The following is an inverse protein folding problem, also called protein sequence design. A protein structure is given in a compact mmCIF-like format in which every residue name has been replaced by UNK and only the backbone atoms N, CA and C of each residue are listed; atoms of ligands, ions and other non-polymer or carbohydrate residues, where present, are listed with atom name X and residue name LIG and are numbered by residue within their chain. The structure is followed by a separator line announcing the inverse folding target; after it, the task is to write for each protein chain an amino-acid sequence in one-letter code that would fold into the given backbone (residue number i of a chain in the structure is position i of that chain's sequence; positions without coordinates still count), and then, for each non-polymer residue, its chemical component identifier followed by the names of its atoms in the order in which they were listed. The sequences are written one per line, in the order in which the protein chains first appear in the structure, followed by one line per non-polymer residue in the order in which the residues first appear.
data_IF_111429132627
#
_entry.id   IF_111429132627
#
_cell.length_a   1.000
_cell.length_b   1.000
_cell.length_c   1.000
_cell.angle_alpha   90.00
_cell.angle_beta   90.00
_cell.angle_gamma   90.00
#
_symmetry.space_group_name_H-M   'P 1'
#
loop_
_entity.id
_entity.type
_entity.pdbx_description
1 polymer ?
#
# COMPACT_ATOMS: atom_id res chain seq x y z
N UNK A 1 -41.67 23.39 -18.66
CA UNK A 1 -40.20 23.68 -17.64
C UNK A 1 -39.65 22.48 -16.68
N UNK A 2 -41.21 22.14 -16.26
CA UNK A 2 -40.81 20.91 -14.83
C UNK A 2 -40.16 19.50 -15.47
N UNK A 3 -40.12 19.05 -16.76
CA UNK A 3 -38.91 18.26 -16.91
C UNK A 3 -37.52 18.30 -17.54
N UNK A 4 -37.35 19.72 -17.22
CA UNK A 4 -36.01 20.48 -17.43
C UNK A 4 -35.36 20.39 -15.61
N UNK A 5 -36.07 20.53 -14.68
CA UNK A 5 -36.06 20.75 -13.79
C UNK A 5 -35.87 19.44 -12.98
N UNK A 6 -36.30 18.77 -13.12
CA UNK A 6 -36.78 17.02 -13.12
C UNK A 6 -35.04 16.11 -13.00
N UNK A 7 -34.89 16.52 -14.20
CA UNK A 7 -33.24 15.93 -14.89
C UNK A 7 -32.11 17.03 -14.35
N UNK A 8 -31.98 17.82 -13.88
CA UNK A 8 -31.16 18.57 -12.86
C UNK A 8 -31.27 18.26 -11.43
N UNK A 9 -32.13 17.69 -10.97
CA UNK A 9 -31.84 16.57 -9.76
C UNK A 9 -31.65 15.22 -9.53
N UNK A 10 -31.53 14.92 -10.53
CA UNK A 10 -31.42 13.37 -10.82
C UNK A 10 -29.41 13.61 -11.11
N UNK A 11 -28.89 14.51 -12.00
CA UNK A 11 -27.30 14.61 -11.85
C UNK A 11 -26.92 14.98 -10.31
N UNK A 12 -27.58 15.33 -9.13
CA UNK A 12 -26.76 15.67 -7.74
C UNK A 12 -27.02 14.95 -6.73
N UNK A 13 -27.11 13.60 -7.05
CA UNK A 13 -27.43 12.48 -6.32
C UNK A 13 -25.90 11.35 -6.44
N UNK A 14 -24.90 11.63 -6.82
CA UNK A 14 -24.12 11.00 -6.89
C UNK A 14 -23.09 10.84 -5.73
N UNK A 15 -23.25 10.71 -4.47
CA UNK A 15 -22.56 10.41 -3.11
C UNK A 15 -21.17 9.17 -3.96
N UNK A 16 -20.22 9.71 -4.35
CA UNK A 16 -18.95 9.16 -4.16
C UNK A 16 -18.72 8.53 -2.60
N UNK A 17 -18.81 7.42 -2.07
CA UNK A 17 -17.95 7.45 -0.65
C UNK A 17 -16.46 6.68 -1.56
N UNK A 18 -15.34 7.84 -0.73
CA UNK A 18 -14.61 8.05 -1.24
C UNK A 18 -13.70 7.46 0.01
N UNK A 19 -13.26 6.21 -0.34
CA UNK A 19 -12.32 4.94 0.37
C UNK A 19 -11.21 6.25 1.22
N UNK A 20 -11.08 6.27 2.53
CA UNK A 20 -9.99 7.23 3.06
C UNK A 20 -8.67 5.97 3.79
N UNK A 21 -7.38 6.26 2.82
CA UNK A 21 -6.30 5.86 2.99
C UNK A 21 -6.13 6.29 4.51
N UNK A 22 -5.89 7.28 4.79
CA UNK A 22 -5.73 7.51 5.91
C UNK A 22 -6.53 6.77 7.27
N UNK A 23 -7.47 6.99 7.21
CA UNK A 23 -8.54 6.16 8.38
C UNK A 23 -7.90 4.71 7.80
N UNK A 24 -8.04 4.29 6.99
CA UNK A 24 -7.51 3.23 6.79
C UNK A 24 -6.36 2.24 7.37
N UNK A 25 -5.38 3.25 7.35
CA UNK A 25 -3.75 3.26 7.68
C UNK A 25 -4.01 3.16 9.44
N UNK A 26 -4.72 4.16 9.89
CA UNK A 26 -5.04 4.24 11.56
C UNK A 26 -5.96 2.94 12.50
N UNK A 27 -6.90 2.05 11.07
CA UNK A 27 -7.68 1.28 11.28
C UNK A 27 -6.14 0.12 11.84
N UNK A 28 -5.77 -0.11 10.35
CA UNK A 28 -4.73 -0.92 10.17
C UNK A 28 -3.51 -0.83 11.51
N UNK A 29 -3.32 0.06 12.06
CA UNK A 29 -2.37 -0.19 13.10
C UNK A 29 -2.82 -0.28 14.49
N UNK A 30 -4.11 -0.02 14.32
CA UNK A 30 -5.07 -0.41 16.16
C UNK A 30 -5.38 -1.91 15.58
N UNK A 31 -5.70 -2.78 14.77
CA UNK A 31 -6.01 -3.93 14.77
C UNK A 31 -5.15 -5.33 13.93
N UNK A 32 -4.13 -4.88 12.83
CA UNK A 32 -3.67 -5.54 12.44
C UNK A 32 -2.22 -5.51 12.65
N UNK A 33 -1.38 -4.36 13.11
CA UNK A 33 0.02 -4.00 13.11
C UNK A 33 0.59 -5.06 13.83
N UNK A 34 0.05 -5.38 14.85
CA UNK A 34 0.73 -6.47 15.87
C UNK A 34 1.21 -7.57 15.20
N UNK A 35 0.01 -8.14 14.20
CA UNK A 35 0.31 -9.35 14.05
C UNK A 35 1.24 -9.17 12.63
N UNK A 36 0.95 -8.26 11.81
CA UNK A 36 1.47 -8.18 9.95
C UNK A 36 1.86 -6.90 9.99
N UNK A 37 2.81 -6.85 8.76
CA UNK A 37 3.51 -6.34 8.32
C UNK A 37 3.31 -5.91 6.65
N UNK A 38 3.64 -4.86 6.58
CA UNK A 38 3.37 -4.80 4.84
C UNK A 38 4.41 -5.04 4.14
N UNK A 39 6.01 -5.21 4.41
CA UNK A 39 7.05 -5.26 3.60
C UNK A 39 7.79 -6.75 4.13
N UNK A 40 7.48 -7.80 5.42
CA UNK A 40 7.72 -8.81 5.92
C UNK A 40 6.85 -9.30 6.54
N UNK A 41 7.32 -10.98 6.87
CA UNK A 41 6.69 -11.61 7.30
C UNK A 41 6.67 -11.42 8.61
N UNK A 42 5.67 -11.57 9.83
CA UNK A 42 5.46 -11.54 11.36
C UNK A 42 4.99 -12.50 12.06
N UNK A 43 3.74 -12.59 12.61
CA UNK A 43 2.59 -13.51 12.87
C UNK A 43 2.37 -14.38 11.46
N UNK A 44 1.26 -13.38 10.82
CA UNK A 44 0.76 -13.30 9.66
C UNK A 44 1.79 -13.12 8.23
N UNK A 45 1.68 -12.86 6.94
CA UNK A 45 1.70 -12.66 5.80
C UNK A 45 2.25 -11.61 5.99
N UNK A 46 3.23 -10.85 4.55
CA UNK A 46 3.17 -9.48 4.33
C UNK A 46 1.98 -9.18 3.60
N UNK A 47 1.69 -8.32 3.56
CA UNK A 47 0.33 -7.69 3.06
C UNK A 47 0.37 -6.39 1.92
N UNK A 48 1.30 -6.09 1.69
CA UNK A 48 1.79 -4.81 0.72
C UNK A 48 1.16 -5.51 -0.83
N UNK A 49 1.10 -6.72 -1.15
CA UNK A 49 0.42 -7.50 -2.24
C UNK A 49 -0.70 -7.79 -1.98
N UNK A 50 -1.49 -7.72 -0.99
CA UNK A 50 -2.24 -9.01 -0.84
C UNK A 50 -3.55 -8.13 -1.53
N UNK A 51 -4.09 -6.93 -1.89
CA UNK A 51 -5.17 -6.80 -2.34
C UNK A 51 -5.14 -7.45 -4.29
N UNK A 52 -3.52 -6.71 -4.68
CA UNK A 52 -3.18 -7.32 -5.79
C UNK A 52 -3.14 -8.79 -6.43
N UNK A 53 -3.01 -9.69 -5.24
CA UNK A 53 -3.30 -11.42 -5.42
C UNK A 53 -4.62 -11.41 -5.46
N UNK A 54 -5.39 -11.11 -4.29
CA UNK A 54 -6.54 -11.92 -4.07
C UNK A 54 -7.74 -10.65 -4.27
N UNK A 55 -7.58 -9.87 -4.74
CA UNK A 55 -8.59 -8.90 -4.89
C UNK A 55 -9.45 -8.19 -3.68
N UNK A 56 -10.42 -7.03 -3.75
CA UNK A 56 -10.68 -6.02 -2.37
C UNK A 56 -11.68 -6.98 -2.19
N UNK A 57 -12.74 -7.84 -2.49
CA UNK A 57 -13.41 -8.29 -1.88
C UNK A 57 -13.49 -9.54 -0.98
N UNK A 58 -12.26 -10.35 -2.11
CA UNK A 58 -11.79 -11.34 -1.23
C UNK A 58 -10.94 -10.83 0.11
N UNK A 59 -10.25 -10.25 0.10
CA UNK A 59 -9.69 -9.56 1.25
C UNK A 59 -10.54 -8.90 2.34
N UNK A 60 -11.44 -8.43 1.65
CA UNK A 60 -12.09 -7.79 2.51
C UNK A 60 -13.17 -8.28 3.38
N UNK A 61 -13.41 -9.80 2.43
CA UNK A 61 -14.38 -11.10 3.25
C UNK A 61 -12.96 -12.08 4.11
N UNK A 62 -11.82 -11.82 4.18
CA UNK A 62 -11.13 -12.60 4.79
C UNK A 62 -10.80 -12.10 6.11
N UNK A 63 -10.90 -10.67 6.06
CA UNK A 63 -10.79 -9.47 7.25
C UNK A 63 -11.89 -9.98 8.18
N UNK A 64 -12.46 -9.51 7.55
CA UNK A 64 -14.12 -9.92 8.39
C UNK A 64 -14.22 -11.13 9.15
N UNK A 65 -14.41 -12.17 8.52
CA UNK A 65 -14.29 -13.65 9.21
C UNK A 65 -13.26 -14.77 8.03
N UNK A 66 -11.53 -14.48 8.03
CA UNK A 66 -11.10 -15.72 7.47
C UNK A 66 -11.29 -17.07 8.21
N UNK A 67 -12.17 -17.51 9.59
CA UNK A 67 -12.18 -18.47 9.55
C UNK A 67 -13.54 -19.25 8.98
N UNK A 68 -14.21 -18.59 8.71
CA UNK A 68 -15.27 -18.27 7.49
C UNK A 68 -15.34 -19.17 6.54
N UNK A 69 -14.04 -18.36 5.59
CA UNK A 69 -13.47 -18.58 4.40
C UNK A 69 -12.35 -19.82 4.36
N UNK A 70 -12.13 -19.83 5.41
CA UNK A 70 -11.52 -21.77 5.49
C UNK A 70 -12.71 -22.91 6.02
N UNK A 71 -13.63 -22.53 6.87
CA UNK A 71 -14.41 -23.58 6.93
C UNK A 71 -15.17 -23.92 5.50
N UNK A 72 -15.15 -22.88 4.42
CA UNK A 72 -16.37 -22.93 3.23
C UNK A 72 -15.28 -23.86 1.99
N UNK A 73 -14.31 -24.12 2.58
CA UNK A 73 -12.89 -24.87 1.63
C UNK A 73 -12.51 -24.28 0.20
N UNK A 74 -12.21 -22.51 0.42
CA UNK A 74 -12.19 -21.89 -0.19
C UNK A 74 -10.37 -22.31 -0.31
N UNK A 75 -10.07 -22.13 -1.67
CA UNK A 75 -8.87 -22.85 -1.60
C UNK A 75 -7.47 -22.34 -0.89
N UNK A 76 -7.50 -20.95 -1.44
CA UNK A 76 -6.88 -19.58 -1.21
C UNK A 76 -6.60 -19.57 0.05
N UNK A 77 -7.61 -19.60 1.09
CA UNK A 77 -7.81 -19.63 2.55
C UNK A 77 -7.04 -20.58 3.42
N UNK A 78 -7.53 -21.66 2.41
CA UNK A 78 -6.88 -22.95 3.44
C UNK A 78 -5.46 -22.93 3.32
N UNK A 79 -4.93 -22.75 1.90
CA UNK A 79 -3.57 -22.41 2.06
C UNK A 79 -2.62 -21.79 2.47
N UNK A 80 -2.99 -20.44 2.51
CA UNK A 80 -2.79 -19.57 4.08
C UNK A 80 -2.75 -19.93 4.86
N UNK A 81 -3.30 -20.74 4.92
CA UNK A 81 -3.59 -21.04 7.03
C UNK A 81 -3.14 -22.31 7.38
N UNK A 82 -2.73 -22.79 5.88
CA UNK A 82 -1.64 -23.95 6.44
C UNK A 82 -0.11 -23.46 6.16
N UNK A 83 0.13 -22.36 5.43
CA UNK A 83 1.45 -22.03 5.16
C UNK A 83 1.73 -21.31 6.88
N UNK A 84 1.02 -21.21 6.90
CA UNK A 84 1.03 -19.87 8.66
C UNK A 84 0.81 -20.72 9.54
N UNK A 85 0.70 -22.33 9.90
CA UNK A 85 1.00 -23.32 10.82
C UNK A 85 -0.25 -23.34 11.35
N UNK A 86 -1.34 -22.56 10.71
CA UNK A 86 -2.54 -22.44 11.24
C UNK A 86 -3.26 -21.74 12.17
N UNK A 87 -2.30 -20.48 12.20
CA UNK A 87 -2.36 -19.74 13.23
C UNK A 87 -3.96 -18.69 13.05
N UNK A 88 -4.49 -18.91 14.62
CA UNK A 88 -6.10 -18.28 14.21
C UNK A 88 -6.06 -16.33 13.84
N UNK A 89 -6.08 -15.99 12.66
CA UNK A 89 -6.68 -14.67 12.66
C UNK A 89 -7.94 -14.71 13.49
N UNK A 90 -8.15 -13.12 14.34
CA UNK A 90 -9.56 -12.98 14.85
C UNK A 90 -10.39 -12.13 13.54
N UNK A 91 -11.55 -12.61 14.14
CA UNK A 91 -12.92 -12.24 12.96
C UNK A 91 -12.95 -10.98 13.22
N UNK A 92 -13.08 -9.60 12.25
CA UNK A 92 -13.23 -8.11 12.45
C UNK A 92 -15.14 -8.16 11.70
N UNK A 93 -15.80 -8.85 12.23
CA UNK A 93 -17.12 -8.38 11.53
C UNK A 93 -17.73 -7.28 12.52
N UNK A 94 -17.12 -7.05 13.51
CA UNK A 94 -18.13 -5.82 14.15
C UNK A 94 -17.55 -4.69 13.57
N UNK A 95 -16.49 -4.39 12.56
CA UNK A 95 -16.20 -3.25 12.14
C UNK A 95 -17.12 -2.98 10.73
N UNK A 96 -17.56 -1.78 11.02
CA UNK A 96 -18.63 -1.25 9.72
C UNK A 96 -17.84 -1.74 8.21
N UNK A 97 -18.41 -1.74 7.29
CA UNK A 97 -18.15 -2.23 6.12
C UNK A 97 -17.52 -1.09 5.12
N UNK A 98 -17.75 0.22 5.61
CA UNK A 98 -17.05 1.16 5.14
C UNK A 98 -15.30 0.97 5.86
N UNK A 99 -15.43 0.77 7.26
CA UNK A 99 -14.16 0.75 7.75
C UNK A 99 -13.28 -0.31 7.09
N UNK A 100 -13.66 -1.56 6.70
CA UNK A 100 -13.47 -2.66 5.79
C UNK A 100 -12.48 -2.24 4.45
N UNK A 101 -13.54 -0.80 3.97
CA UNK A 101 -13.03 -0.58 2.52
C UNK A 101 -11.65 0.08 2.72
N UNK A 102 -11.85 1.36 4.07
CA UNK A 102 -10.86 2.13 3.72
C UNK A 102 -9.35 1.54 4.32
N UNK A 103 -9.64 -0.07 4.72
CA UNK A 103 -8.08 -0.79 5.33
C UNK A 103 -7.81 -1.30 3.95
N UNK A 104 -9.01 -2.07 3.50
CA UNK A 104 -8.82 -2.18 1.94
C UNK A 104 -7.87 -1.30 0.92
N UNK A 105 -8.43 -0.24 0.95
CA UNK A 105 -7.87 1.17 0.28
C UNK A 105 -6.35 1.42 0.64
N UNK A 106 -5.88 1.48 1.97
CA UNK A 106 -4.37 1.21 2.59
C UNK A 106 -3.70 0.20 2.28
N UNK A 107 -4.24 -1.28 1.84
CA UNK A 107 -3.28 -2.10 1.63
C UNK A 107 -3.35 -1.99 0.31
N UNK A 108 -4.19 -1.84 -0.67
CA UNK A 108 -4.02 -1.98 -2.00
C UNK A 108 -3.36 -0.37 -2.44
N UNK A 109 -2.96 0.42 -1.84
CA UNK A 109 -2.18 1.79 -2.19
C UNK A 109 -0.94 2.14 -1.63
N UNK A 110 -0.74 1.47 -0.47
CA UNK A 110 0.70 1.19 0.26
C UNK A 110 1.79 1.86 -0.45
N UNK A 111 2.17 1.00 -1.63
CA UNK A 111 3.41 0.81 -2.78
C UNK A 111 2.90 2.51 -3.19
N UNK A 112 1.93 2.90 -4.26
CA UNK A 112 1.94 3.88 -4.56
C UNK A 112 2.43 5.18 -3.00
N UNK A 113 1.44 5.36 -2.23
CA UNK A 113 1.75 6.32 -1.35
C UNK A 113 3.05 6.46 -0.60
N UNK A 114 3.83 4.95 -0.35
CA UNK A 114 5.71 5.22 0.32
C UNK A 114 6.15 5.67 -0.86
N UNK A 115 6.26 5.44 -1.83
CA UNK A 115 6.90 6.07 -3.17
C UNK A 115 6.81 7.61 -3.33
N UNK A 116 5.85 8.47 -3.13
CA UNK A 116 5.19 9.36 -3.14
C UNK A 116 5.59 10.42 -2.08
N UNK A 117 5.76 9.34 -0.93
CA UNK A 117 6.53 9.97 0.33
C UNK A 117 7.81 9.92 0.37
N UNK A 118 8.60 9.33 -0.19
CA UNK A 118 10.01 8.86 -0.33
C UNK A 118 10.39 9.97 -1.61
N UNK A 119 9.68 10.55 -2.70
CA UNK A 119 10.17 11.18 -3.32
C UNK A 119 9.85 12.69 -3.17
N UNK A 120 8.42 12.94 -2.48
CA UNK A 120 8.78 14.41 -1.48
C UNK A 120 9.59 14.62 -0.48
N UNK A 121 10.16 13.71 0.30
CA UNK A 121 11.03 13.93 1.66
C UNK A 121 12.11 14.14 0.60
N UNK A 122 12.80 13.96 -0.28
CA UNK A 122 14.18 13.73 -1.42
C UNK A 122 14.23 15.63 -1.72
N UNK A 123 12.54 16.08 -2.39
CA UNK A 123 12.69 17.45 -2.94
C UNK A 123 12.38 18.61 -2.26
N UNK A 124 12.50 17.78 -0.54
CA UNK A 124 11.82 18.96 0.42
C UNK A 124 13.71 19.33 1.15
N UNK A 125 14.38 18.14 0.82
CA UNK A 125 15.91 18.41 1.82
C UNK A 125 16.51 19.90 1.19
N UNK A 126 16.54 20.07 1.77
CA UNK A 126 17.13 21.72 1.63
C UNK A 126 18.76 21.22 1.27
N UNK A 127 19.32 21.94 -0.57
CA UNK A 127 20.64 21.83 -1.08
C UNK A 127 21.85 22.08 -0.16
N UNK A 128 22.05 21.09 1.13
CA UNK A 128 23.48 21.50 1.38
C UNK A 128 24.35 21.26 0.19
N UNK A 129 25.33 22.06 0.59
CA UNK A 129 25.94 23.25 -0.56
C UNK A 129 26.78 21.70 -1.52
N UNK A 130 26.79 21.45 -2.63
CA UNK A 130 27.60 20.66 -3.42
C UNK A 130 28.94 21.33 -3.22
N UNK A 131 29.90 20.92 -1.98
CA UNK A 131 31.39 20.52 -1.70
C UNK A 131 31.17 20.24 -3.04
N UNK A 132 32.15 21.12 -4.19
CA UNK A 132 32.83 20.79 -5.24
C UNK A 132 33.91 19.91 -4.82
N UNK A 133 33.78 18.42 -5.28
CA UNK A 133 34.74 17.74 -4.91
C UNK A 133 35.17 17.55 -6.04
N UNK A 134 36.79 18.53 -5.85
CA UNK A 134 37.79 18.95 -6.96
C UNK A 134 38.00 17.50 -7.23
N UNK A 135 37.58 17.60 -8.21
CA UNK A 135 38.21 16.09 -8.80
C UNK A 135 40.04 16.33 -9.25
N UNK A 136 40.99 15.70 -8.46
CA UNK A 136 42.22 15.42 -8.74
C UNK A 136 41.93 14.28 -10.04
N UNK A 137 41.95 15.48 -11.41
CA UNK A 137 42.60 15.07 -12.28
C UNK A 137 44.05 15.54 -12.50
N UNK A 138 44.47 14.46 -12.32
CA UNK A 138 46.25 14.51 -12.62
C UNK A 138 46.86 14.79 -14.26
N UNK A 139 47.31 15.84 -13.98
CA UNK A 139 47.21 16.26 -15.83
C UNK A 139 47.78 15.21 -16.27
N UNK A 140 47.77 14.72 -18.17
CA UNK A 140 47.93 13.89 -19.17
C UNK A 140 49.42 14.40 -19.69
N UNK A 141 50.58 14.52 -18.68
CA UNK A 141 51.99 14.35 -18.91
C UNK A 141 52.40 13.25 -19.58
N UNK A 142 51.78 12.01 -19.62
CA UNK A 142 51.93 10.86 -20.81
C UNK A 142 51.49 11.11 -21.84
N UNK A 143 50.76 11.97 -22.24
CA UNK A 143 50.57 11.98 -23.65
C UNK A 143 51.62 12.95 -24.13
N UNK A 144 52.05 13.39 -23.51
CA UNK A 144 53.64 14.69 -24.35
C UNK A 144 54.47 13.87 -24.60
N UNK A 145 54.46 12.60 -24.21
CA UNK A 145 55.81 11.82 -24.60
C UNK A 145 55.62 10.65 -25.64
N UNK A 146 54.61 10.90 -26.16
CA UNK A 146 54.13 10.08 -27.25
C UNK A 146 54.54 11.01 -28.65
N UNK A 147 54.80 12.52 -28.78
CA UNK A 147 54.72 13.08 -30.10
C UNK A 147 56.41 13.79 -30.31
N UNK A 148 57.25 13.02 -29.32
CA UNK A 148 58.74 13.38 -29.85
C UNK A 148 59.68 11.96 -29.67
N UNK A 149 58.87 10.79 -30.25
CA UNK A 149 59.82 9.96 -31.10
C UNK A 149 59.62 10.09 -32.69
#
# INVERSE_FOLDING_TARGET
MLKKFLFIIVLFTSITYSQDYTKGKQLFNTHCAACHKMDRKLVGPPLQDVVELQGRDWTKTWIKNSKALIDSGDEHAVEIWEEYNRAAMPAYNFLPDTDLDDIVEYLASYKTKKAETIQATQTAAPSVGQTTVVSNQSPPWYIILLVLV
#
